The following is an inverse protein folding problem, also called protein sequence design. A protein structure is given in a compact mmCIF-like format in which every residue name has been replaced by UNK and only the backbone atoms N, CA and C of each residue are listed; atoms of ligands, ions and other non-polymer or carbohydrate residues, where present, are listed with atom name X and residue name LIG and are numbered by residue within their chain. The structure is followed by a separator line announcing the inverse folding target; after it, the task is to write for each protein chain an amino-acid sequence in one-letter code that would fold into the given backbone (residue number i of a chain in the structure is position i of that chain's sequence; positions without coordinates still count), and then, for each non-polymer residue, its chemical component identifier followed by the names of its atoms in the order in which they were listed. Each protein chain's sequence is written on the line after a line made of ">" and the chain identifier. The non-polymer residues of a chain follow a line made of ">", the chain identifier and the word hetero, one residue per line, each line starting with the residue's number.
data_IF_263617229720
#
_entry.id   IF_263617229720
#
_cell.length_a   1.000
_cell.length_b   1.000
_cell.length_c   1.000
_cell.angle_alpha   90.00
_cell.angle_beta   90.00
_cell.angle_gamma   90.00
#
_symmetry.space_group_name_H-M   'P 1'
#
loop_
_entity.id
_entity.type
_entity.pdbx_description
1 polymer ?
#
# COMPACT_ATOMS: atom_id res chain seq x y z
N UNK A 1 -11.25 -15.68 -43.25
CA UNK A 1 -12.08 -16.76 -43.29
C UNK A 1 -12.09 -17.01 -41.84
N UNK A 2 -13.19 -16.93 -40.85
CA UNK A 2 -13.25 -16.70 -39.46
C UNK A 2 -13.78 -18.58 -39.12
N UNK A 3 -12.91 -18.98 -38.62
CA UNK A 3 -12.96 -20.21 -38.47
C UNK A 3 -13.95 -20.47 -37.05
N UNK A 4 -14.96 -21.05 -37.25
CA UNK A 4 -15.81 -21.52 -36.45
C UNK A 4 -15.77 -22.60 -35.27
N UNK A 5 -14.91 -22.53 -34.39
CA UNK A 5 -15.09 -23.78 -33.27
C UNK A 5 -16.07 -24.13 -32.97
N UNK A 6 -16.12 -25.41 -33.46
CA UNK A 6 -17.15 -25.34 -32.91
C UNK A 6 -16.91 -26.83 -32.05
N UNK A 7 -17.70 -26.30 -31.16
CA UNK A 7 -17.04 -27.27 -29.19
C UNK A 7 -18.68 -27.98 -29.28
N UNK A 8 -17.79 -28.95 -28.38
CA UNK A 8 -19.24 -29.94 -28.31
C UNK A 8 -19.91 -29.54 -27.00
N UNK A 9 -21.28 -29.83 -26.57
CA UNK A 9 -22.30 -29.42 -25.54
C UNK A 9 -21.51 -29.87 -24.62
N UNK A 10 -20.88 -28.80 -23.77
CA UNK A 10 -20.13 -29.32 -22.24
C UNK A 10 -18.82 -28.97 -22.34
N UNK A 11 -18.56 -28.61 -23.50
CA UNK A 11 -16.88 -28.57 -23.36
C UNK A 11 -16.62 -26.92 -23.68
N UNK A 12 -17.64 -25.99 -24.13
CA UNK A 12 -17.11 -24.94 -24.44
C UNK A 12 -17.84 -24.09 -23.04
N UNK A 13 -16.89 -22.81 -22.29
CA UNK A 13 -17.59 -22.14 -21.58
C UNK A 13 -19.04 -21.30 -22.15
N UNK A 14 -20.26 -21.34 -21.32
CA UNK A 14 -21.38 -20.90 -22.11
C UNK A 14 -21.36 -19.68 -23.06
N UNK A 15 -21.87 -18.99 -23.72
CA UNK A 15 -21.12 -18.31 -25.30
C UNK A 15 -21.32 -16.67 -24.48
N UNK A 16 -21.96 -16.26 -23.13
CA UNK A 16 -22.13 -14.93 -22.75
C UNK A 16 -21.05 -15.28 -20.81
N UNK A 17 -20.33 -16.26 -20.68
CA UNK A 17 -19.43 -16.06 -19.34
C UNK A 17 -17.99 -14.86 -19.74
N UNK A 18 -18.47 -14.15 -19.52
CA UNK A 18 -17.00 -12.99 -19.61
C UNK A 18 -15.81 -13.59 -18.70
N UNK A 19 -15.11 -13.38 -19.32
CA UNK A 19 -13.42 -13.50 -18.17
C UNK A 19 -13.17 -12.94 -17.98
N UNK A 20 -13.82 -11.69 -16.54
CA UNK A 20 -13.12 -10.91 -16.20
C UNK A 20 -12.05 -10.68 -15.44
N UNK A 21 -11.23 -10.33 -15.69
CA UNK A 21 -10.06 -10.02 -15.46
C UNK A 21 -9.36 -8.64 -15.09
N UNK A 22 -8.68 -8.09 -13.32
CA UNK A 22 -8.36 -7.11 -13.28
C UNK A 22 -6.81 -6.86 -12.71
N UNK A 23 -6.85 -5.25 -13.00
CA UNK A 23 -5.10 -5.34 -12.35
C UNK A 23 -5.57 -4.56 -10.77
N UNK A 24 -4.84 -4.89 -9.88
CA UNK A 24 -4.54 -4.89 -8.79
C UNK A 24 -3.60 -3.67 -8.03
N UNK A 25 -3.49 -2.88 -7.54
CA UNK A 25 -1.96 -2.04 -6.95
C UNK A 25 -2.62 -2.54 -5.34
N UNK A 26 -2.19 -3.27 -4.77
CA UNK A 26 -1.77 -2.91 -3.45
C UNK A 26 -0.86 -2.77 -2.74
N UNK A 27 -1.18 -1.23 -2.25
CA UNK A 27 -0.08 -0.24 -1.93
C UNK A 27 0.06 0.07 0.04
N UNK A 28 0.94 0.52 0.24
CA UNK A 28 1.25 0.73 1.63
C UNK A 28 0.16 1.36 2.28
N UNK A 29 0.22 2.84 1.31
CA UNK A 29 -1.02 3.86 1.69
C UNK A 29 -2.75 3.61 1.39
N UNK A 30 -2.49 3.37 -0.01
CA UNK A 30 -3.48 3.08 -0.79
C UNK A 30 -3.81 2.07 -1.72
N UNK A 31 -4.80 1.11 -1.78
CA UNK A 31 -5.26 0.11 -2.95
C UNK A 31 -6.18 0.98 -4.01
N UNK A 32 -6.06 0.35 -4.90
CA UNK A 32 -6.79 0.39 -6.03
C UNK A 32 -7.04 -0.63 -6.94
N UNK A 33 -8.46 -0.78 -7.77
CA UNK A 33 -8.96 -2.11 -8.84
C UNK A 33 -9.10 -1.38 -10.20
N UNK A 34 -8.52 -2.03 -11.06
CA UNK A 34 -8.96 -1.28 -12.42
C UNK A 34 -9.39 -2.62 -13.32
N UNK A 35 -10.25 -2.19 -14.53
CA UNK A 35 -10.15 -3.03 -15.30
C UNK A 35 -10.42 -2.30 -16.87
N UNK A 36 -10.20 -3.38 -18.09
CA UNK A 36 -10.34 -2.89 -18.93
C UNK A 36 -11.64 -3.06 -19.24
N UNK A 37 -12.45 -1.27 -19.94
CA UNK A 37 -13.79 -1.59 -20.42
C UNK A 37 -13.89 -1.04 -21.70
N UNK A 38 -14.39 -1.19 -22.52
CA UNK A 38 -14.55 -0.65 -24.08
C UNK A 38 -12.79 -0.41 -24.47
N UNK A 39 -11.94 -1.10 -24.23
CA UNK A 39 -11.05 -0.94 -24.46
C UNK A 39 -10.15 -0.13 -24.10
N UNK A 40 -10.12 0.34 -22.90
CA UNK A 40 -9.77 1.57 -22.19
C UNK A 40 -9.71 0.89 -20.68
N UNK A 41 -8.25 1.05 -20.08
CA UNK A 41 -8.09 1.20 -18.47
C UNK A 41 -8.83 1.79 -17.57
N UNK A 42 -9.79 1.39 -17.14
CA UNK A 42 -10.30 1.95 -15.71
C UNK A 42 -10.25 2.10 -14.37
N UNK A 43 -9.97 3.17 -13.91
CA UNK A 43 -9.78 2.58 -12.17
C UNK A 43 -11.48 2.60 -11.83
N UNK A 44 -11.79 1.44 -10.90
CA UNK A 44 -13.21 1.04 -10.52
C UNK A 44 -13.49 1.95 -9.18
N UNK A 45 -14.51 3.01 -9.30
CA UNK A 45 -14.98 3.69 -8.22
C UNK A 45 -15.47 2.98 -7.06
N UNK A 46 -15.66 3.33 -5.63
CA UNK A 46 -16.97 2.96 -4.91
C UNK A 46 -18.58 3.24 -5.34
N UNK A 47 -19.26 3.15 -4.21
CA UNK A 47 -20.54 3.13 -4.77
C UNK A 47 -20.57 4.93 -3.94
N UNK A 48 -19.65 5.57 -3.02
CA UNK A 48 -18.58 6.78 -3.29
C UNK A 48 -18.39 7.91 -4.59
N UNK A 49 -17.73 6.72 -5.18
CA UNK A 49 -17.13 7.60 -6.04
C UNK A 49 -16.01 7.59 -6.04
N UNK A 50 -14.77 7.09 -4.96
CA UNK A 50 -13.94 7.34 -4.27
C UNK A 50 -12.88 5.95 -5.38
N UNK A 51 -11.69 6.09 -6.02
CA UNK A 51 -11.29 5.03 -7.06
C UNK A 51 -10.32 4.27 -5.52
N UNK A 52 -9.57 5.09 -4.98
CA UNK A 52 -8.43 4.95 -3.68
C UNK A 52 -9.22 4.47 -2.71
N UNK A 53 -8.17 3.46 -2.19
CA UNK A 53 -9.05 2.17 -0.57
C UNK A 53 -7.84 2.47 0.10
N UNK A 54 -8.25 3.62 0.80
CA UNK A 54 -7.12 3.88 2.29
C UNK A 54 -6.51 1.94 2.34
N UNK A 55 -5.45 1.80 2.49
CA UNK A 55 -4.87 0.45 3.10
C UNK A 55 -5.04 0.38 4.73
N UNK A 56 -5.95 0.64 4.60
CA UNK A 56 -6.50 0.18 6.61
C UNK A 56 -7.54 -0.70 7.35
N UNK A 57 -7.19 -1.51 8.00
CA UNK A 57 -7.86 -2.70 8.69
C UNK A 57 -8.33 -2.62 10.04
N UNK A 58 -9.39 -1.92 10.39
CA UNK A 58 -9.69 -1.88 11.84
C UNK A 58 -10.57 -3.20 12.50
N UNK A 59 -9.61 -3.82 13.06
CA UNK A 59 -10.92 -5.03 14.07
C UNK A 59 -11.85 -4.47 15.15
N UNK A 60 -12.73 -5.23 15.20
CA UNK A 60 -13.63 -4.41 16.65
C UNK A 60 -13.94 -5.80 17.09
N UNK A 61 -14.61 -5.74 18.75
CA UNK A 61 -15.32 -6.89 19.28
C UNK A 61 -16.01 -7.57 18.37
N UNK A 62 -16.32 -8.79 18.99
CA UNK A 62 -17.36 -9.21 18.10
C UNK A 62 -16.86 -9.73 16.69
N UNK A 63 -15.65 -9.79 16.22
CA UNK A 63 -15.25 -10.30 14.64
C UNK A 63 -16.07 -8.98 13.74
N UNK A 64 -16.34 -8.12 14.23
CA UNK A 64 -16.72 -7.08 12.54
C UNK A 64 -15.04 -6.28 12.65
N UNK A 65 -15.09 -6.25 10.87
CA UNK A 65 -13.86 -5.46 10.71
C UNK A 65 -14.39 -4.52 9.43
N UNK A 66 -13.58 -3.28 10.02
CA UNK A 66 -13.97 -1.72 8.92
C UNK A 66 -12.45 -1.98 8.11
N UNK A 67 -12.52 -1.09 7.05
CA UNK A 67 -11.37 -1.22 6.26
C UNK A 67 -11.41 -0.08 5.50
N UNK A 68 -10.54 0.54 4.92
CA UNK A 68 -10.51 1.87 4.24
C UNK A 68 -10.82 3.10 4.92
N UNK A 69 -11.34 4.14 4.57
CA UNK A 69 -11.63 5.23 5.22
C UNK A 69 -12.16 5.14 6.29
N UNK A 70 -12.97 4.89 6.89
CA UNK A 70 -13.93 4.43 8.41
C UNK A 70 -12.95 3.70 9.32
N UNK A 71 -11.94 3.17 8.92
CA UNK A 71 -11.34 2.23 9.92
C UNK A 71 -10.00 3.36 9.71
N UNK A 72 -8.74 4.21 9.13
CA UNK A 72 -7.98 5.24 8.97
C UNK A 72 -8.44 6.65 9.70
N UNK A 73 -9.59 6.55 9.89
CA UNK A 73 -10.43 8.02 10.68
C UNK A 73 -10.07 7.36 12.16
N UNK A 74 -9.96 6.13 12.64
CA UNK A 74 -10.37 5.35 13.70
C UNK A 74 -8.42 5.17 14.41
N UNK A 75 -7.33 6.04 13.54
CA UNK A 75 -6.02 5.38 13.94
C UNK A 75 -5.29 5.85 15.37
N UNK A 76 -5.77 6.62 15.05
CA UNK A 76 -5.31 7.49 16.41
C UNK A 76 -6.42 7.23 17.99
N UNK A 77 -7.69 6.71 17.67
CA UNK A 77 -8.30 6.39 18.74
C UNK A 77 -8.27 4.69 19.38
N UNK A 78 -7.91 4.27 18.44
CA UNK A 78 -7.72 2.48 18.48
C UNK A 78 -6.62 1.80 17.48
N UNK A 79 -5.34 2.50 17.66
CA UNK A 79 -4.05 2.05 16.84
C UNK A 79 -3.76 0.82 16.91
N UNK A 80 -3.84 0.37 18.20
CA UNK A 80 -3.67 -1.56 18.37
C UNK A 80 -4.84 -2.47 17.53
N UNK A 81 -5.57 -2.24 17.31
CA UNK A 81 -7.03 -2.54 16.41
C UNK A 81 -6.91 -2.17 14.95
N UNK A 82 -6.47 -0.71 14.66
CA UNK A 82 -6.50 -0.05 13.34
C UNK A 82 -4.72 -0.51 12.97
N UNK A 83 -4.68 -1.20 11.85
CA UNK A 83 -3.47 -1.85 11.19
C UNK A 83 -3.47 -0.71 9.78
N UNK A 84 -2.58 -0.23 9.47
CA UNK A 84 -2.14 0.73 8.27
C UNK A 84 -0.47 0.40 7.93
N UNK A 85 -0.52 0.49 7.15
CA UNK A 85 0.99 0.44 6.01
C UNK A 85 1.74 -0.96 6.62
N UNK A 86 0.16 -2.18 6.78
CA UNK A 86 0.89 -3.61 6.56
C UNK A 86 1.55 -4.12 5.25
N UNK A 87 1.86 -3.41 4.98
CA UNK A 87 2.81 -3.98 3.30
C UNK A 87 4.43 -4.06 3.78
N UNK A 88 4.47 -3.08 4.57
CA UNK A 88 5.83 -2.81 5.12
C UNK A 88 6.17 -4.52 5.88
N UNK A 89 5.36 -4.88 6.72
CA UNK A 89 5.50 -6.40 7.20
C UNK A 89 5.49 -7.49 6.57
N UNK A 90 4.95 -7.42 5.19
CA UNK A 90 4.89 -8.71 4.73
C UNK A 90 6.02 -9.69 4.72
N UNK A 91 6.11 -10.98 4.73
CA UNK A 91 7.07 -11.79 4.85
C UNK A 91 8.32 -11.55 5.91
N UNK A 92 7.77 -10.52 6.87
CA UNK A 92 8.70 -9.85 7.83
C UNK A 92 9.12 -10.37 9.22
N UNK A 93 9.78 -10.96 9.51
CA UNK A 93 10.53 -11.89 10.97
C UNK A 93 9.85 -10.31 11.98
N UNK A 94 9.42 -10.33 13.59
CA UNK A 94 9.27 -10.07 14.45
C UNK A 94 9.95 -9.08 14.88
N UNK A 95 11.72 -9.21 14.34
CA UNK A 95 12.78 -8.51 14.89
C UNK A 95 12.44 -7.55 14.10
N UNK A 96 12.70 -7.60 12.45
CA UNK A 96 12.56 -6.69 11.54
C UNK A 96 11.24 -5.75 11.49
N UNK A 97 10.00 -5.91 11.95
CA UNK A 97 9.12 -5.35 11.79
C UNK A 97 8.97 -4.54 13.21
N UNK A 98 9.73 -5.06 14.49
CA UNK A 98 9.88 -4.19 15.55
C UNK A 98 11.06 -3.18 15.26
N UNK A 99 11.98 -3.47 14.48
CA UNK A 99 13.09 -2.19 14.13
C UNK A 99 12.26 -1.08 13.52
N UNK A 100 11.04 -1.11 12.88
CA UNK A 100 10.13 -0.45 11.95
C UNK A 100 9.62 0.74 13.03
N UNK A 101 9.65 0.93 14.07
CA UNK A 101 9.15 2.04 15.35
C UNK A 101 7.91 1.89 15.24
N UNK A 102 6.98 1.23 14.43
CA UNK A 102 5.70 0.98 14.05
C UNK A 102 4.97 0.96 15.24
N UNK A 103 3.59 1.71 15.80
CA UNK A 103 3.34 1.67 17.12
C UNK A 103 2.41 0.27 16.92
N UNK A 104 2.70 -0.75 17.18
CA UNK A 104 1.97 -1.76 17.17
C UNK A 104 2.55 -2.68 18.03
N UNK A 105 2.02 -3.91 18.94
CA UNK A 105 2.23 -4.75 19.75
C UNK A 105 2.52 -6.13 18.15
N UNK A 106 4.00 -6.62 17.99
CA UNK A 106 4.24 -7.48 17.38
C UNK A 106 4.74 -8.58 18.25
N UNK A 107 4.21 -9.84 17.56
CA UNK A 107 4.32 -11.19 18.06
C UNK A 107 5.24 -12.14 17.27
N UNK A 108 6.06 -12.47 18.00
CA UNK A 108 6.70 -13.59 17.35
C UNK A 108 6.30 -14.77 16.96
N UNK A 109 6.00 -15.50 15.51
CA UNK A 109 5.69 -16.75 15.11
C UNK A 109 6.68 -17.00 14.08
N UNK A 110 5.97 -18.65 13.82
CA UNK A 110 7.24 -19.01 12.70
C UNK A 110 6.48 -18.80 11.72
N UNK A 111 7.42 -18.31 10.72
CA UNK A 111 7.49 -18.06 9.59
C UNK A 111 7.37 -16.67 9.18
N UNK A 112 6.45 -16.04 9.72
CA UNK A 112 5.81 -14.25 9.73
C UNK A 112 5.75 -13.66 10.99
N UNK A 113 5.98 -12.61 11.40
CA UNK A 113 5.37 -11.96 12.36
C UNK A 113 4.12 -11.82 12.31
N UNK A 114 3.18 -11.45 13.92
CA UNK A 114 1.82 -11.29 13.68
C UNK A 114 1.77 -9.68 14.83
N UNK A 115 0.58 -9.30 14.10
CA UNK A 115 0.22 -8.00 14.73
C UNK A 115 -0.76 -8.77 15.75
N UNK A 116 -0.92 -8.26 17.32
CA UNK A 116 -1.56 -8.57 18.29
C UNK A 116 -3.26 -7.32 17.83
N UNK A 117 -3.95 -7.92 17.97
CA UNK A 117 -5.50 -7.01 18.17
C UNK A 117 -6.67 -7.66 18.83
N UNK A 118 -7.52 -6.98 19.17
CA UNK A 118 -9.14 -7.41 19.62
C UNK A 118 -9.56 -8.78 19.49
N UNK A 119 -8.93 -9.32 17.78
CA UNK A 119 -9.62 -10.55 17.24
C UNK A 119 -8.21 -11.71 17.35
N UNK A 120 -7.08 -11.27 18.20
CA UNK A 120 -6.27 -11.73 18.15
C UNK A 120 -5.08 -11.71 17.41
N UNK A 121 -3.98 -12.45 17.40
CA UNK A 121 -2.78 -11.97 16.59
C UNK A 121 -2.84 -12.23 15.31
N UNK A 122 -2.99 -11.40 14.15
CA UNK A 122 -3.25 -11.81 12.69
C UNK A 122 -1.61 -10.85 11.95
N UNK A 123 -1.40 -12.23 11.23
CA UNK A 123 -0.93 -11.62 10.40
C UNK A 123 -0.72 -10.74 8.75
N UNK A 124 0.45 -10.08 8.77
CA UNK A 124 0.25 -9.25 7.88
C UNK A 124 -0.52 -9.39 6.21
N UNK A 125 -0.35 -11.15 5.90
CA UNK A 125 -1.23 -12.12 4.75
C UNK A 125 -2.73 -11.58 5.06
N UNK A 126 -2.96 -11.60 6.51
CA UNK A 126 -4.58 -11.79 7.23
C UNK A 126 -4.97 -10.64 6.43
N UNK A 127 -3.93 -9.39 7.11
CA UNK A 127 -4.53 -8.18 7.24
C UNK A 127 -5.20 -7.37 5.28
N UNK A 128 -3.87 -8.17 4.58
CA UNK A 128 -3.67 -8.31 2.86
C UNK A 128 -4.96 -8.26 2.53
N UNK A 129 -5.35 -9.37 3.01
CA UNK A 129 -6.54 -10.13 2.08
C UNK A 129 -7.93 -9.48 2.79
N UNK A 130 -8.21 -8.53 3.96
CA UNK A 130 -9.30 -7.96 3.92
C UNK A 130 -9.49 -6.73 2.92
N UNK A 131 -8.29 -6.15 2.73
CA UNK A 131 -8.11 -5.31 1.53
C UNK A 131 -8.41 -5.49 0.23
N UNK A 132 -8.03 -6.86 -0.03
CA UNK A 132 -8.29 -7.50 -1.18
C UNK A 132 -9.69 -7.88 -1.92
N UNK A 133 -9.85 -8.18 -0.38
CA UNK A 133 -11.40 -8.76 -0.18
C UNK A 133 -12.32 -7.67 -1.00
N UNK A 134 -12.37 -6.14 0.04
CA UNK A 134 -13.14 -5.32 -0.80
C UNK A 134 -12.66 -4.71 -2.20
N UNK A 135 -11.53 -5.09 -2.89
CA UNK A 135 -11.44 -4.45 -4.21
C UNK A 135 -11.86 -5.97 -4.90
N UNK A 136 -11.71 -6.90 -4.46
CA UNK A 136 -12.80 -7.76 -5.40
C UNK A 136 -13.93 -7.97 -5.17
N UNK A 137 -14.64 -7.38 -4.21
CA UNK A 137 -16.24 -7.14 -4.25
C UNK A 137 -16.47 -5.66 -5.12
N UNK A 138 -15.70 -4.51 -4.68
CA UNK A 138 -15.84 -3.32 -5.67
C UNK A 138 -15.75 -3.80 -7.26
N UNK A 139 -15.45 -4.86 -7.81
CA UNK A 139 -14.81 -5.08 -8.92
C UNK A 139 -16.11 -5.89 -9.63
N UNK A 140 -16.08 -7.28 -8.99
CA UNK A 140 -17.58 -7.82 -9.28
C UNK A 140 -18.49 -6.93 -8.98
N UNK A 141 -19.12 -6.43 -7.89
CA UNK A 141 -20.32 -4.92 -8.52
C UNK A 141 -20.39 -3.75 -9.04
N UNK A 142 -19.06 -3.57 -9.88
CA UNK A 142 -19.25 -2.80 -11.06
C UNK A 142 -19.53 -3.15 -11.94
N UNK A 143 -18.60 -4.61 -12.38
CA UNK A 143 -18.44 -5.74 -13.71
C UNK A 143 -19.76 -6.31 -13.96
N UNK A 144 -20.58 -6.33 -12.30
CA UNK A 144 -21.51 -7.15 -12.82
C UNK A 144 -21.14 -8.82 -13.37
N UNK A 145 -20.00 -9.34 -12.43
CA UNK A 145 -20.18 -10.68 -12.49
C UNK A 145 -18.85 -11.31 -12.01
N UNK A 146 -18.41 -12.50 -11.71
CA UNK A 146 -17.38 -12.72 -10.69
C UNK A 146 -16.06 -12.72 -12.35
N UNK A 147 -14.95 -12.13 -11.00
CA UNK A 147 -13.69 -12.30 -11.33
C UNK A 147 -12.78 -13.81 -11.91
N UNK A 148 -12.14 -14.37 -13.17
CA UNK A 148 -11.28 -14.93 -13.57
C UNK A 148 -10.19 -15.20 -12.48
N UNK A 149 -9.85 -14.01 -12.21
CA UNK A 149 -8.52 -13.55 -11.17
C UNK A 149 -8.09 -12.02 -11.27
N UNK A 150 -7.05 -12.20 -10.51
CA UNK A 150 -6.46 -10.68 -11.12
C UNK A 150 -5.01 -11.08 -11.59
N UNK A 151 -4.50 -9.42 -11.91
CA UNK A 151 -2.76 -9.47 -12.00
C UNK A 151 -2.76 -8.06 -10.64
N UNK A 152 -1.79 -8.99 -9.92
CA UNK A 152 -1.35 -7.70 -8.66
C UNK A 152 0.06 -7.10 -9.15
N UNK A 153 0.34 -5.37 -8.53
CA UNK A 153 0.99 -5.04 -8.65
C UNK A 153 2.49 -5.57 -7.39
N UNK A 154 3.53 -5.62 -7.52
CA UNK A 154 4.49 -5.95 -6.25
C UNK A 154 5.37 -5.46 -6.49
N UNK A 155 6.43 -4.27 -5.30
CA UNK A 155 7.61 -4.06 -5.32
C UNK A 155 8.56 -4.82 -6.17
N UNK A 156 9.52 -4.09 -7.59
CA UNK A 156 10.49 -5.27 -7.90
C UNK A 156 11.40 -5.54 -7.12
N UNK A 157 12.23 -5.26 -5.79
CA UNK A 157 12.92 -6.12 -5.54
C UNK A 157 12.45 -6.91 -4.13
N UNK A 158 11.19 -7.17 -4.27
CA UNK A 158 10.42 -8.44 -3.61
C UNK A 158 11.37 -9.61 -3.42
N UNK A 159 11.28 -10.10 -2.06
CA UNK A 159 11.54 -11.36 -2.26
C UNK A 159 10.55 -12.27 -2.52
N UNK A 160 11.01 -13.90 -2.53
CA UNK A 160 10.17 -15.16 -2.91
C UNK A 160 9.08 -15.05 -1.55
N UNK A 161 9.23 -14.58 -0.30
CA UNK A 161 8.85 -14.66 0.80
C UNK A 161 7.97 -14.04 0.71
N UNK A 162 7.74 -12.49 0.58
CA UNK A 162 7.11 -11.55 0.46
C UNK A 162 6.25 -11.58 -0.99
N UNK A 163 6.72 -11.83 -2.39
CA UNK A 163 5.86 -12.59 -3.42
C UNK A 163 4.90 -13.68 -2.92
N UNK A 164 4.87 -14.67 -2.08
CA UNK A 164 4.21 -15.57 -1.90
C UNK A 164 3.12 -15.17 -0.71
N UNK A 165 3.98 -14.26 0.29
CA UNK A 165 2.70 -13.78 1.11
C UNK A 165 2.03 -12.90 0.21
N UNK A 166 2.32 -12.20 -1.04
CA UNK A 166 1.26 -11.33 -1.36
C UNK A 166 -0.04 -12.69 -2.36
N UNK A 167 0.73 -13.72 -2.80
CA UNK A 167 -0.32 -14.88 -3.48
C UNK A 167 -1.38 -15.19 -2.53
N UNK A 168 -0.90 -15.25 -1.01
CA UNK A 168 -1.31 -15.75 -0.05
C UNK A 168 -2.40 -14.99 0.48
N UNK A 169 -2.09 -14.12 0.59
CA UNK A 169 -3.37 -12.78 0.51
C UNK A 169 -4.50 -12.83 -0.25
N UNK A 170 -3.96 -12.69 -1.42
CA UNK A 170 -4.74 -12.63 -2.80
C UNK A 170 -6.09 -14.38 -2.39
N UNK A 171 -5.64 -15.61 -2.01
CA UNK A 171 -6.00 -16.47 -1.91
C UNK A 171 -7.20 -16.45 -1.32
N UNK A 172 -6.73 -16.12 0.19
CA UNK A 172 -7.50 -15.52 1.48
C UNK A 172 -8.50 -14.31 0.80
N UNK A 173 -8.57 -13.95 0.01
CA UNK A 173 -9.39 -12.95 -0.39
C UNK A 173 -10.25 -13.15 -1.23
N UNK A 174 -10.59 -14.88 -1.84
CA UNK A 174 -10.75 -15.27 -2.50
C UNK A 174 -10.50 -15.34 -4.47
N UNK A 175 -8.83 -14.02 -4.27
CA UNK A 175 -8.94 -13.69 -5.73
C UNK A 175 -7.96 -14.98 -6.44
N UNK A 176 -8.28 -15.71 -7.51
CA UNK A 176 -6.95 -16.02 -8.44
C UNK A 176 -6.06 -15.47 -9.03
N UNK A 177 -5.11 -15.16 -8.55
CA UNK A 177 -3.97 -14.61 -8.73
C UNK A 177 -3.07 -15.30 -10.51
N UNK A 178 -3.44 -13.97 -11.23
CA UNK A 178 -2.67 -14.60 -12.72
C UNK A 178 -1.52 -14.43 -13.20
N UNK A 179 -1.18 -13.00 -12.35
CA UNK A 179 0.39 -12.92 -12.43
C UNK A 179 0.45 -12.01 -11.52
N UNK A 180 1.33 -12.05 -10.46
CA UNK A 180 2.73 -10.57 -9.99
C UNK A 180 3.44 -10.50 -11.21
N UNK A 181 3.00 -8.46 -10.92
CA UNK A 181 3.43 -7.78 -11.98
C UNK A 181 4.58 -6.64 -11.04
N UNK A 182 5.69 -6.21 -11.29
CA UNK A 182 6.41 -5.58 -11.11
C UNK A 182 6.28 -4.02 -10.84
N UNK A 183 5.70 -3.21 -10.00
CA UNK A 183 5.70 -1.73 -9.54
C UNK A 183 5.97 -1.18 -10.89
N UNK A 184 7.20 -0.91 -10.81
CA UNK A 184 7.97 0.03 -12.23
C UNK A 184 7.41 -0.82 -13.59
N UNK A 185 7.30 -1.94 -13.51
CA UNK A 185 6.59 -2.31 -15.12
C UNK A 185 5.70 -1.94 -15.11
N UNK A 186 4.24 -1.92 -13.92
CA UNK A 186 3.33 -1.19 -14.55
C UNK A 186 2.90 0.17 -14.37
N UNK A 187 3.85 0.60 -13.98
CA UNK A 187 4.23 2.47 -14.22
C UNK A 187 4.46 2.85 -15.02
N UNK A 188 5.62 2.01 -15.54
CA UNK A 188 5.97 2.48 -17.34
C UNK A 188 5.20 2.33 -18.05
N UNK A 189 3.96 0.91 -18.18
CA UNK A 189 3.33 0.94 -19.35
C UNK A 189 2.19 1.81 -18.84
N UNK A 190 2.10 2.35 -17.77
CA UNK A 190 0.76 3.02 -17.39
C UNK A 190 1.24 4.72 -17.83
N UNK A 191 2.55 5.39 -18.17
CA UNK A 191 3.18 6.27 -18.49
C UNK A 191 3.16 6.34 -19.97
N UNK A 192 2.77 5.05 -20.97
CA UNK A 192 3.14 4.84 -22.21
C UNK A 192 4.65 4.29 -22.76
N UNK A 193 5.20 4.12 -21.69
CA UNK A 193 6.67 4.14 -22.30
C UNK A 193 6.79 2.66 -23.02
N UNK A 194 5.51 1.54 -23.28
CA UNK A 194 5.93 0.55 -24.39
C UNK A 194 5.76 0.89 -25.44
N UNK A 195 4.90 2.39 -25.76
CA UNK A 195 4.82 2.88 -26.83
C UNK A 195 5.79 4.12 -27.44
N UNK A 196 6.92 4.33 -26.37
CA UNK A 196 8.10 5.19 -26.07
C UNK A 196 9.22 4.27 -27.29
N UNK A 197 10.45 5.12 -27.74
CA UNK A 197 11.33 5.18 -27.89
C UNK A 197 11.88 4.21 -27.51
N UNK A 198 12.66 3.03 -27.85
CA UNK A 198 13.74 2.16 -27.21
C UNK A 198 14.48 3.25 -26.75
N UNK A 199 14.70 2.09 -25.98
CA UNK A 199 15.73 2.86 -24.81
C UNK A 199 15.96 2.93 -23.58
N UNK A 200 16.80 3.29 -22.00
CA UNK A 200 16.77 2.90 -21.20
C UNK A 200 16.24 3.94 -20.13
N UNK A 201 15.04 4.04 -19.25
CA UNK A 201 14.23 3.94 -18.94
C UNK A 201 14.44 4.33 -17.35
N UNK A 202 14.60 5.20 -16.06
CA UNK A 202 14.44 4.88 -14.89
C UNK A 202 13.11 4.97 -14.23
N UNK A 203 12.40 4.13 -13.57
CA UNK A 203 11.38 4.32 -12.43
C UNK A 203 11.82 4.90 -11.06
N UNK A 204 11.51 5.76 -10.36
CA UNK A 204 11.51 6.19 -9.41
C UNK A 204 10.31 6.34 -8.83
N UNK A 205 10.26 5.42 -7.55
CA UNK A 205 9.11 5.48 -7.01
C UNK A 205 9.53 5.37 -5.32
N UNK A 206 8.90 6.84 -4.87
CA UNK A 206 8.89 7.20 -3.46
C UNK A 206 7.58 6.78 -2.71
N UNK A 207 6.98 5.85 -2.34
CA UNK A 207 5.88 5.61 -1.93
C UNK A 207 5.72 6.13 -0.45
N UNK A 208 4.60 5.37 0.03
CA UNK A 208 4.50 6.21 1.65
C UNK A 208 4.72 4.83 2.51
N UNK A 209 5.54 4.09 2.75
CA UNK A 209 6.40 3.12 3.40
C UNK A 209 7.60 2.64 2.72
N UNK A 210 7.69 2.37 1.47
CA UNK A 210 8.88 2.06 0.26
C UNK A 210 9.16 3.16 -0.82
N UNK A 211 10.96 2.65 -0.69
CA UNK A 211 11.66 3.79 -1.68
C UNK A 211 11.60 2.20 -2.70
N UNK A 212 10.95 2.47 -4.02
CA UNK A 212 11.91 1.50 -5.28
C UNK A 212 12.34 2.30 -6.50
N UNK A 213 13.64 2.05 -7.13
CA UNK A 213 14.04 2.77 -8.40
C UNK A 213 14.09 1.35 -9.16
N UNK A 214 14.07 1.57 -10.65
CA UNK A 214 14.28 0.14 -11.17
C UNK A 214 14.65 0.89 -12.55
N UNK A 215 15.50 0.31 -13.21
CA UNK A 215 16.27 0.15 -14.29
C UNK A 215 15.46 -0.17 -15.63
N UNK A 216 15.13 -0.16 -16.62
CA UNK A 216 14.30 -0.64 -17.18
C UNK A 216 15.24 -0.18 -18.78
N UNK A 217 15.26 -1.31 -19.72
CA UNK A 217 15.40 -0.98 -21.28
C UNK A 217 14.43 -1.48 -21.88
N UNK A 218 13.68 -0.80 -22.67
CA UNK A 218 12.38 -0.92 -23.44
C UNK A 218 13.49 -1.28 -25.17
N UNK A 219 12.95 -2.67 -25.78
CA UNK A 219 13.29 -2.95 -26.78
C UNK A 219 12.48 -3.69 -27.28
N UNK A 220 11.57 -3.24 -28.85
CA UNK A 220 10.46 -3.84 -29.45
C UNK A 220 9.00 -4.16 -28.42
N UNK A 221 9.05 -2.96 -28.03
CA UNK A 221 7.93 -2.90 -26.84
C UNK A 221 8.02 -4.21 -25.54
N UNK A 222 9.69 -4.74 -25.47
CA UNK A 222 9.69 -5.68 -24.18
C UNK A 222 9.79 -4.28 -23.61
N UNK A 223 9.93 -4.78 -21.76
CA UNK A 223 10.63 -3.96 -20.80
C UNK A 223 11.27 -5.52 -19.95
N UNK A 224 12.58 -4.72 -19.96
CA UNK A 224 13.32 -5.77 -19.37
C UNK A 224 14.20 -4.89 -18.00
N UNK A 225 14.07 -5.53 -16.90
CA UNK A 225 14.34 -5.21 -15.75
C UNK A 225 16.16 -5.17 -15.40
N UNK A 226 16.72 -4.35 -15.91
CA UNK A 226 18.23 -4.40 -15.87
C UNK A 226 18.29 -4.01 -14.46
N UNK A 227 17.98 -3.28 -13.47
CA UNK A 227 18.37 -3.54 -11.95
C UNK A 227 17.79 -2.85 -11.51
N UNK A 228 17.65 -3.26 -9.83
CA UNK A 228 16.39 -2.90 -9.26
C UNK A 228 17.35 -2.50 -7.41
N UNK A 229 16.96 -1.46 -7.08
CA UNK A 229 17.39 -0.59 -5.72
C UNK A 229 16.03 -0.34 -5.59
N UNK A 230 16.59 0.22 -4.03
CA UNK A 230 15.24 0.28 -2.88
C UNK A 230 15.49 0.20 -1.28
N UNK A 231 14.78 0.93 -0.37
CA UNK A 231 15.09 0.79 0.57
C UNK A 231 13.23 0.10 1.16
N UNK A 232 13.04 -0.79 1.89
CA UNK A 232 11.53 -1.01 2.65
C UNK A 232 11.09 -1.05 3.57
N UNK A 233 12.03 -0.15 4.18
CA UNK A 233 11.38 0.92 5.10
C UNK A 233 12.14 2.49 5.27
N UNK A 234 11.91 3.14 3.78
CA UNK A 234 11.70 4.76 3.35
C UNK A 234 10.67 4.91 2.35
N UNK A 235 10.11 5.87 2.99
CA UNK A 235 8.74 6.62 2.49
C UNK A 235 7.96 7.62 3.13
N UNK A 236 6.82 7.37 2.70
CA UNK A 236 6.02 8.99 3.38
C UNK A 236 6.25 8.70 4.91
N UNK A 237 6.04 7.76 6.11
CA UNK A 237 6.17 7.09 6.98
C UNK A 237 7.38 7.62 7.64
N UNK A 238 8.47 7.60 7.14
CA UNK A 238 9.49 7.99 7.49
C UNK A 238 9.52 9.59 7.68
N UNK A 239 9.49 10.31 6.47
CA UNK A 239 9.11 12.06 6.70
C UNK A 239 8.30 12.29 7.68
N UNK A 240 7.06 11.55 8.25
CA UNK A 240 6.28 11.53 9.00
C UNK A 240 6.88 11.69 10.64
N UNK A 241 7.32 10.36 11.13
CA UNK A 241 8.26 10.35 11.72
C UNK A 241 9.41 11.40 12.24
N UNK A 242 9.98 11.66 10.95
CA UNK A 242 11.38 13.18 11.00
C UNK A 242 10.64 14.44 11.42
N UNK A 243 9.16 14.48 11.39
CA UNK A 243 8.87 15.88 11.55
C UNK A 243 8.21 15.41 13.26
N UNK A 244 7.63 14.36 13.26
CA UNK A 244 6.98 13.95 14.97
C UNK A 244 8.66 14.26 16.27
N UNK A 245 9.73 13.99 15.35
CA UNK A 245 10.89 13.92 15.74
C UNK A 245 11.21 15.63 16.08
N UNK A 246 11.34 16.29 15.30
CA UNK A 246 10.96 17.81 14.84
C UNK A 246 10.16 18.54 16.00
N UNK A 247 9.23 18.13 16.00
CA UNK A 247 8.04 18.83 16.89
C UNK A 247 7.77 18.79 18.09
N UNK A 248 8.26 16.99 18.12
CA UNK A 248 8.38 17.14 19.45
C UNK A 248 9.78 16.93 20.60
N UNK A 249 10.76 17.85 20.36
CA UNK A 249 12.23 18.11 20.31
C UNK A 249 11.89 18.36 21.91
N UNK A 250 12.65 16.92 22.95
CA UNK A 250 12.29 17.61 24.34
C UNK A 250 11.83 16.38 24.99
N UNK A 251 10.36 15.74 24.48
CA UNK A 251 9.89 14.89 24.53
C UNK A 251 10.70 13.31 24.19
N UNK A 252 10.53 12.11 25.19
CA UNK A 252 10.70 11.11 24.93
C UNK A 252 8.98 10.75 24.53
N UNK A 253 9.67 10.43 23.21
CA UNK A 253 8.35 10.35 22.41
C UNK A 253 8.09 8.80 22.20
N UNK A 254 9.32 7.84 22.41
CA UNK A 254 9.09 6.05 22.61
C UNK A 254 8.39 5.91 23.89
N UNK A 255 8.32 6.60 25.32
CA UNK A 255 7.80 6.11 26.58
C UNK A 255 6.60 6.81 26.16
N UNK A 256 5.79 7.41 25.30
CA UNK A 256 3.99 8.12 25.39
C UNK A 256 3.24 6.52 24.99
N UNK A 257 2.00 6.61 25.24
CA UNK A 257 1.31 5.56 25.19
C UNK A 257 1.31 5.28 23.34
N UNK A 258 0.88 4.57 23.35
CA UNK A 258 0.82 4.03 21.50
C UNK A 258 -0.49 5.22 20.93
N UNK A 259 -1.63 5.31 21.62
CA UNK A 259 -2.30 6.22 20.73
C UNK A 259 -1.71 7.73 20.66
N UNK A 260 -1.32 7.70 21.62
CA UNK A 260 -0.44 9.50 21.51
C UNK A 260 0.42 8.93 20.01
N UNK A 261 1.50 8.54 20.44
CA UNK A 261 2.71 8.52 19.07
C UNK A 261 1.71 8.23 17.74
N UNK A 262 0.76 7.45 18.04
CA UNK A 262 0.03 7.25 16.51
C UNK A 262 -0.74 8.77 16.45
N UNK A 263 -0.97 9.46 17.36
CA UNK A 263 -2.02 10.98 16.92
C UNK A 263 -0.64 11.74 16.56
N UNK A 264 0.49 11.89 16.82
CA UNK A 264 1.41 12.23 16.39
C UNK A 264 1.51 11.95 15.25
N UNK A 265 1.77 10.84 14.48
CA UNK A 265 2.44 10.64 13.35
C UNK A 265 1.26 10.72 12.29
N UNK A 266 -0.18 10.93 12.86
CA UNK A 266 -1.26 11.77 11.80
C UNK A 266 -1.34 12.60 12.00
N UNK A 267 -1.00 13.99 12.56
CA UNK A 267 -0.85 15.17 12.70
C UNK A 267 0.57 15.71 11.49
N UNK A 268 1.65 14.90 11.64
CA UNK A 268 2.74 14.96 11.00
C UNK A 268 2.50 14.91 9.46
N UNK A 269 1.69 13.18 9.07
CA UNK A 269 0.89 13.55 8.11
C UNK A 269 0.52 14.57 7.61
N UNK A 270 -0.61 15.06 8.36
CA UNK A 270 -1.43 16.47 7.88
C UNK A 270 -0.14 17.43 7.33
N UNK A 271 0.20 17.73 8.68
CA UNK A 271 1.09 18.73 8.33
C UNK A 271 1.68 18.58 7.11
N UNK A 272 2.60 17.28 6.67
CA UNK A 272 3.50 17.52 5.19
C UNK A 272 2.76 17.40 3.96
N UNK A 273 1.25 16.86 4.12
CA UNK A 273 0.55 17.06 3.04
C UNK A 273 0.51 18.62 2.52
N UNK A 274 -0.34 19.04 3.76
CA UNK A 274 -0.44 20.71 3.51
C UNK A 274 0.34 21.65 3.10
N UNK A 275 1.83 20.97 2.92
CA UNK A 275 2.97 22.33 2.76
C UNK A 275 3.08 21.61 1.37
N UNK A 276 2.69 20.62 0.30
CA UNK A 276 2.21 20.92 -0.95
C UNK A 276 1.87 22.12 -1.65
N UNK A 277 0.59 22.54 -1.17
CA UNK A 277 0.61 23.65 -1.47
C UNK A 277 0.99 25.34 -0.49
N UNK A 278 0.90 24.68 0.67
CA UNK A 278 1.00 26.02 1.78
C UNK A 278 2.74 25.99 1.65
N UNK A 279 2.57 27.18 2.56
CA UNK A 279 4.32 26.99 2.87
C UNK A 279 4.61 27.01 3.80
N UNK A 280 3.78 26.76 4.78
CA UNK A 280 3.54 26.28 6.56
C UNK A 280 2.39 25.84 6.90
N UNK A 281 2.78 24.54 7.55
CA UNK A 281 1.40 23.99 8.27
C UNK A 281 1.51 23.60 9.65
N UNK A 282 0.38 23.68 10.28
CA UNK A 282 0.62 23.68 11.79
C UNK A 282 0.59 22.28 11.88
N UNK A 283 1.54 21.64 13.19
CA UNK A 283 1.34 20.75 13.85
C UNK A 283 0.30 20.74 14.95
N UNK A 284 -0.41 20.17 15.78
CA UNK A 284 -1.09 20.45 16.60
C UNK A 284 -1.73 19.14 17.32
N UNK A 285 -1.56 18.78 18.54
CA UNK A 285 -1.66 17.25 19.27
C UNK A 285 -2.17 17.56 20.52
N UNK A 286 -3.47 17.18 20.88
CA UNK A 286 -4.00 17.21 22.14
C UNK A 286 -3.26 15.54 23.10
N UNK A 287 -1.98 15.48 23.55
CA UNK A 287 -2.10 13.92 24.61
C UNK A 287 -3.28 13.95 25.06
N UNK A 288 -3.19 12.35 25.80
CA UNK A 288 -4.17 11.84 26.64
C UNK A 288 -4.15 12.29 27.56
N UNK A 289 -2.94 12.76 28.47
CA UNK A 289 -2.74 13.67 29.95
C UNK A 289 -3.15 15.23 29.68
N UNK A 290 -3.47 15.52 28.94
CA UNK A 290 -4.02 16.51 28.44
C UNK A 290 -3.06 17.49 28.05
N UNK A 291 -1.84 17.65 27.78
CA UNK A 291 -0.81 18.26 27.18
C UNK A 291 -0.83 18.46 25.94
N UNK A 292 -0.92 20.05 25.50
CA UNK A 292 -0.83 20.15 23.74
C UNK A 292 0.06 20.46 23.32
N UNK A 293 0.72 19.69 21.99
CA UNK A 293 2.08 19.57 21.68
C UNK A 293 1.91 20.47 20.21
N UNK A 294 2.18 21.96 19.61
CA UNK A 294 2.38 22.39 19.14
C UNK A 294 3.20 23.31 18.35
N UNK A 295 3.43 23.17 17.00
CA UNK A 295 4.34 23.83 16.55
C UNK A 295 3.69 23.98 15.01
N UNK A 296 4.40 24.90 14.43
CA UNK A 296 4.21 25.34 13.10
C UNK A 296 5.71 25.17 11.91
N UNK A 297 5.36 24.08 10.85
CA UNK A 297 6.14 23.57 10.29
C UNK A 297 6.27 24.48 8.99
N UNK A 298 7.47 25.05 8.40
CA UNK A 298 7.41 25.49 7.19
C UNK A 298 7.90 24.87 6.27
N UNK A 299 7.56 25.05 5.18
CA UNK A 299 8.05 23.90 4.00
C UNK A 299 9.56 23.60 3.74
N UNK A 300 10.33 25.10 4.31
CA UNK A 300 11.77 24.93 3.93
C UNK A 300 12.53 24.01 5.29
N UNK A 301 11.60 24.23 6.68
CA UNK A 301 12.52 23.56 7.79
C UNK A 301 11.71 21.34 6.93
N UNK A 302 10.48 21.45 6.83
CA UNK A 302 10.41 20.34 6.01
C UNK A 302 11.50 19.62 4.70
N UNK A 303 11.92 20.68 3.97
CA UNK A 303 13.08 20.38 3.32
C UNK A 303 14.22 19.81 3.86
N UNK A 304 14.74 20.56 5.18
CA UNK A 304 16.20 20.33 5.83
C UNK A 304 15.66 19.01 6.30
N UNK A 305 14.73 18.09 7.06
CA UNK A 305 14.49 17.31 7.81
C UNK A 305 14.16 16.22 7.07
N UNK A 306 14.19 16.44 5.49
CA UNK A 306 14.04 15.49 4.36
C UNK A 306 15.21 15.28 3.69
N UNK A 307 16.17 15.73 4.03
CA UNK A 307 17.51 15.76 3.18
C UNK A 307 17.80 14.72 3.14
N UNK A 308 18.08 13.57 4.21
CA UNK A 308 18.86 13.05 4.82
C UNK A 308 18.34 11.67 4.33
N UNK A 309 16.88 11.83 4.01
CA UNK A 309 16.02 10.35 3.94
C UNK A 309 16.21 10.73 2.14
N UNK A 310 16.11 11.37 1.57
CA UNK A 310 16.75 11.97 0.06
C UNK A 310 17.66 11.66 -0.12
N UNK A 311 18.48 11.76 0.51
CA UNK A 311 19.95 11.56 0.74
C UNK A 311 20.07 9.41 0.47
N UNK A 312 19.57 8.92 1.17
CA UNK A 312 19.38 7.65 0.88
C UNK A 312 19.02 6.99 -0.50
N UNK A 313 18.13 7.78 -0.75
CA UNK A 313 17.29 7.35 -2.23
C UNK A 313 18.34 8.07 -3.12
N UNK A 314 19.52 8.50 -3.54
CA UNK A 314 20.27 8.96 -4.24
C UNK A 314 21.49 7.63 -4.03
N UNK A 315 21.98 7.30 -2.78
CA UNK A 315 22.65 6.07 -2.90
C UNK A 315 22.03 4.89 -3.31
N UNK A 316 20.91 4.30 -3.71
CA UNK A 316 20.65 3.20 -3.48
C UNK A 316 20.47 3.29 -5.71
#
# INVERSE_FOLDING_TARGET
>A
MALLQISEPGDSPAPHQRKLAVGIDLGTTNSLVAAVRSSVPEVLADAQGQVLLPSAVRYLDGGAVRIGREALLEQARDPLNTIVSVKRFMGRSAADAAASGAPYEFVDAPGMVRLRTVQGDLSPVEVSAQILAVLRQRAEDVLGDDLVGAVITVPAYFDDAQRQATRDAARLAGLNVLRLLNEPTAAAIAYGLDQAAEGIYAVYDLGGGTFDISILRLTQGVFEVIATGGDTALGGDDFDSAIVAHACAGEDVAALPVADRRALLVAARAAREALTDQAQAPFEVTLRDGRAIQATLTRAQFEQLAEPLVGRTLDS
#
